data_IF_771265189013
#
_entry.id   IF_771265189013
#
_cell.length_a   1.000
_cell.length_b   1.000
_cell.length_c   1.000
_cell.angle_alpha   90.00
_cell.angle_beta   90.00
_cell.angle_gamma   90.00
#
_symmetry.space_group_name_H-M   'P 1'
#
loop_
_entity.id
_entity.type
_entity.pdbx_description
1 polymer ?
#
# COMPACT_ATOMS: atom_id res chain seq x y z
N UNK A 1 -26.33 30.69 -1.49
CA UNK A 1 -25.62 30.07 -1.11
C UNK A 1 -25.89 28.70 -1.76
N UNK A 2 -24.51 28.58 -2.53
CA UNK A 2 -24.20 27.73 -3.57
C UNK A 2 -24.33 26.52 -2.99
N UNK A 3 -24.76 25.31 -3.80
CA UNK A 3 -24.52 23.72 -3.64
C UNK A 3 -23.22 23.04 -3.80
N UNK A 4 -22.43 23.12 -2.75
CA UNK A 4 -21.03 22.91 -2.23
C UNK A 4 -21.18 22.40 -0.92
N UNK A 5 -22.21 21.89 -0.49
CA UNK A 5 -22.61 21.13 0.55
C UNK A 5 -21.64 20.67 1.03
N UNK A 6 -20.11 20.49 1.91
CA UNK A 6 -18.90 20.00 2.31
C UNK A 6 -18.81 18.16 1.73
N UNK A 7 -18.41 17.79 0.73
CA UNK A 7 -18.33 16.35 0.59
C UNK A 7 -17.18 15.96 1.72
N UNK A 8 -17.41 14.89 2.02
CA UNK A 8 -16.09 13.98 2.82
C UNK A 8 -15.18 13.90 1.62
N UNK A 9 -14.22 14.54 1.26
CA UNK A 9 -12.89 13.85 0.65
C UNK A 9 -12.77 12.66 1.04
N UNK A 10 -12.86 11.48 0.49
CA UNK A 10 -12.07 9.87 0.84
C UNK A 10 -10.26 9.59 -0.12
N UNK A 11 -9.57 9.49 0.58
CA UNK A 11 -8.54 9.14 0.06
C UNK A 11 -8.41 7.68 0.28
N UNK A 12 -7.86 6.66 -0.69
CA UNK A 12 -7.67 5.10 -0.35
C UNK A 12 -6.31 4.94 -0.24
N UNK A 13 -5.45 4.41 0.57
CA UNK A 13 -4.20 3.52 0.82
C UNK A 13 -4.19 2.22 0.89
N UNK A 14 -3.73 1.89 -0.21
CA UNK A 14 -3.50 0.40 0.14
C UNK A 14 -1.82 -0.03 -0.02
N UNK A 15 -1.88 -1.10 -0.42
CA UNK A 15 -0.22 -1.29 -1.09
C UNK A 15 -0.02 -2.92 0.14
N UNK A 16 0.41 -4.00 -0.24
CA UNK A 16 1.18 -5.33 0.92
C UNK A 16 1.98 -4.93 1.87
N UNK A 17 3.16 -3.75 1.77
CA UNK A 17 4.01 -3.41 2.77
C UNK A 17 2.99 -2.79 3.91
N UNK A 18 2.89 -3.55 4.73
CA UNK A 18 1.87 -3.14 6.20
C UNK A 18 2.53 -2.15 6.75
N UNK A 19 3.77 -2.06 7.25
CA UNK A 19 4.48 -1.18 7.87
C UNK A 19 4.70 0.36 6.89
N UNK A 20 4.70 0.25 5.43
CA UNK A 20 4.73 1.37 5.01
C UNK A 20 3.36 2.20 4.44
N UNK A 21 2.63 1.12 4.74
CA UNK A 21 0.96 1.09 4.32
C UNK A 21 0.70 2.13 5.75
N UNK A 22 0.64 1.48 6.85
CA UNK A 22 0.28 2.56 8.28
C UNK A 22 0.77 2.94 8.50
N UNK A 23 2.37 3.28 8.41
CA UNK A 23 2.90 5.00 8.51
C UNK A 23 2.43 6.00 7.60
N UNK A 24 2.01 5.55 5.95
CA UNK A 24 1.43 6.58 5.34
C UNK A 24 0.03 7.29 6.02
N UNK A 25 -0.78 6.44 6.82
CA UNK A 25 -1.61 6.89 7.42
C UNK A 25 -1.70 7.38 8.63
N UNK A 26 -0.40 6.78 9.02
CA UNK A 26 -0.38 8.06 10.72
C UNK A 26 -0.40 9.50 10.21
N UNK A 27 0.82 9.70 8.81
CA UNK A 27 1.94 10.71 8.95
C UNK A 27 0.59 11.42 8.29
N UNK A 28 -0.69 10.93 7.32
CA UNK A 28 -2.17 11.82 7.31
C UNK A 28 -2.39 12.20 8.08
N UNK A 29 -2.98 11.59 9.28
CA UNK A 29 -3.51 11.93 10.81
C UNK A 29 -3.25 12.74 11.27
N UNK A 30 -1.84 12.82 11.25
CA UNK A 30 -0.66 13.91 11.64
C UNK A 30 -0.81 15.17 11.27
N UNK A 31 -0.82 14.99 9.99
CA UNK A 31 -0.66 16.27 8.71
C UNK A 31 -1.92 16.72 8.77
N UNK A 32 -2.66 16.44 9.03
CA UNK A 32 -4.07 16.86 7.95
C UNK A 32 -5.19 16.29 8.88
N UNK A 33 -5.52 17.98 9.52
CA UNK A 33 -7.12 18.27 10.80
C UNK A 33 -7.88 17.86 9.72
N UNK A 34 -8.80 16.86 11.12
CA UNK A 34 -10.16 16.41 10.76
C UNK A 34 -10.22 15.16 10.05
N UNK A 35 -9.26 14.57 9.68
CA UNK A 35 -8.80 13.37 8.96
C UNK A 35 -9.18 12.16 9.70
N UNK A 36 -9.68 11.14 9.29
CA UNK A 36 -9.93 9.70 10.22
C UNK A 36 -9.56 8.68 9.03
N UNK A 37 -9.37 8.04 9.77
CA UNK A 37 -8.96 6.26 9.02
C UNK A 37 -10.15 5.32 9.24
N UNK A 38 -10.40 4.63 8.58
CA UNK A 38 -11.13 3.11 8.38
C UNK A 38 -10.29 2.56 8.12
N UNK A 39 -9.91 1.34 8.87
CA UNK A 39 -9.04 0.40 8.26
C UNK A 39 -9.74 -0.96 8.78
N UNK A 40 -10.09 -2.02 7.68
CA UNK A 40 -10.56 -3.32 7.97
C UNK A 40 -9.49 -4.62 7.62
N UNK A 41 -9.74 -4.92 8.74
CA UNK A 41 -8.25 -6.11 8.98
C UNK A 41 -9.33 -7.54 8.93
N UNK A 42 -8.85 -8.59 8.40
CA UNK A 42 -8.89 -9.80 8.26
C UNK A 42 -7.89 -10.73 8.94
N UNK A 43 -6.96 -10.42 9.43
CA UNK A 43 -5.65 -11.24 9.88
C UNK A 43 -6.19 -11.31 11.34
N UNK A 44 -7.20 -10.29 11.93
CA UNK A 44 -7.97 -10.71 13.14
C UNK A 44 -8.93 -10.96 13.41
N UNK A 45 -9.85 -11.48 12.31
CA UNK A 45 -10.82 -12.41 11.82
C UNK A 45 -11.09 -13.73 12.38
N UNK A 46 -11.95 -13.85 14.00
CA UNK A 46 -12.33 -15.24 13.59
C UNK A 46 -13.22 -15.55 12.15
N UNK A 47 -13.24 -16.80 12.21
CA UNK A 47 -13.06 -17.17 10.50
C UNK A 47 -14.25 -16.70 9.48
N UNK A 48 -15.16 -15.82 9.98
CA UNK A 48 -16.32 -15.25 9.59
C UNK A 48 -16.75 -14.08 9.48
N UNK A 49 -15.84 -12.79 9.79
CA UNK A 49 -15.50 -11.64 9.76
C UNK A 49 -14.86 -11.06 9.53
N UNK A 50 -15.09 -9.50 9.44
CA UNK A 50 -13.91 -8.48 8.60
C UNK A 50 -14.00 -7.93 10.11
N UNK A 51 -12.99 -7.23 10.80
CA UNK A 51 -12.82 -6.05 12.15
C UNK A 51 -12.60 -5.10 11.20
N UNK A 52 -13.85 -3.89 11.16
CA UNK A 52 -13.27 -2.40 10.86
C UNK A 52 -13.25 -1.50 12.31
N UNK A 53 -12.16 -0.82 11.84
CA UNK A 53 -11.58 0.30 13.27
C UNK A 53 -11.53 1.52 12.83
N UNK A 54 -12.01 2.49 13.91
CA UNK A 54 -11.94 4.06 12.95
C UNK A 54 -11.19 4.58 13.87
N UNK A 55 -10.54 5.66 13.64
CA UNK A 55 -9.40 5.96 14.58
C UNK A 55 -9.20 7.58 14.02
N UNK A 56 -8.47 8.28 14.06
CA UNK A 56 -8.30 9.92 14.06
C UNK A 56 -6.73 9.55 15.13
N UNK A 57 -5.56 11.23 14.72
CA UNK A 57 -4.98 11.44 15.21
C UNK A 57 -5.10 11.25 17.27
N UNK A 58 -5.75 11.90 17.52
CA UNK A 58 -6.39 11.30 18.89
C UNK A 58 -5.88 10.04 19.56
N UNK A 59 -6.77 8.87 18.63
CA UNK A 59 -6.86 7.71 18.95
C UNK A 59 -7.65 6.94 18.67
N UNK A 60 -8.61 5.71 19.08
CA UNK A 60 -9.48 4.73 18.35
C UNK A 60 -10.95 5.76 18.44
N UNK A 61 -12.08 6.12 17.40
CA UNK A 61 -13.00 6.67 17.99
C UNK A 61 -14.35 5.44 18.05
N UNK A 62 -13.87 4.20 17.25
CA UNK A 62 -14.98 3.24 17.59
C UNK A 62 -14.29 2.10 16.48
N UNK A 63 -15.53 0.76 16.17
CA UNK A 63 -14.92 -0.26 14.89
C UNK A 63 -16.40 -0.94 15.28
N UNK A 64 -16.30 -2.32 14.37
CA UNK A 64 -17.44 -3.01 14.11
C UNK A 64 -16.67 -4.19 13.70
N UNK A 65 -17.72 -5.43 13.33
CA UNK A 65 -17.55 -6.23 12.35
C UNK A 65 -18.60 -6.18 11.81
N UNK A 66 -17.98 -6.94 10.39
CA UNK A 66 -18.75 -6.88 9.13
C UNK A 66 -18.78 -8.66 8.68
N UNK A 67 -19.62 -9.44 8.81
CA UNK A 67 -19.96 -10.98 8.36
C UNK A 67 -19.28 -10.93 6.97
N UNK A 68 -18.46 -11.87 6.90
CA UNK A 68 -18.14 -12.45 4.89
C UNK A 68 -19.28 -12.93 4.43
N UNK A 69 -19.32 -12.29 3.27
CA UNK A 69 -20.60 -12.24 2.20
C UNK A 69 -19.80 -13.23 1.13
N UNK A 70 -20.65 -14.43 1.00
CA UNK A 70 -19.84 -15.46 0.71
C UNK A 70 -18.64 -16.12 0.83
N UNK A 71 -18.24 -16.00 1.71
CA UNK A 71 -16.65 -15.88 2.49
C UNK A 71 -15.87 -15.24 1.37
N UNK A 72 -16.01 -14.34 1.06
CA UNK A 72 -15.19 -13.44 0.65
C UNK A 72 -15.17 -11.79 1.57
N UNK A 73 -13.93 -11.69 1.93
CA UNK A 73 -14.12 -10.52 2.82
C UNK A 73 -13.83 -9.54 1.61
N UNK A 74 -13.53 -9.42 0.43
CA UNK A 74 -13.62 -8.37 -0.36
C UNK A 74 -15.51 -7.75 -0.83
N UNK A 75 -16.04 -9.05 -0.66
CA UNK A 75 -17.36 -8.98 -0.38
C UNK A 75 -17.87 -7.84 0.33
N UNK A 76 -17.56 -8.33 2.07
CA UNK A 76 -17.72 -8.00 3.41
C UNK A 76 -17.29 -6.40 3.28
N UNK A 77 -16.11 -6.14 2.87
CA UNK A 77 -15.70 -5.11 2.42
C UNK A 77 -16.37 -3.86 1.77
N UNK A 78 -16.93 -4.23 0.36
CA UNK A 78 -18.20 -3.49 -0.28
C UNK A 78 -19.12 -3.25 0.10
N UNK A 79 -19.81 -3.92 0.98
CA UNK A 79 -21.02 -3.78 1.64
C UNK A 79 -21.18 -2.75 2.92
N UNK A 80 -19.93 -2.74 3.29
CA UNK A 80 -19.43 -2.12 4.95
C UNK A 80 -18.82 -0.97 4.79
N UNK A 81 -18.04 -1.01 3.91
CA UNK A 81 -17.41 0.37 3.65
C UNK A 81 -18.18 1.63 2.90
N UNK A 82 -18.75 1.50 2.12
CA UNK A 82 -19.70 3.02 2.18
C UNK A 82 -20.67 3.28 3.25
N UNK A 83 -21.55 2.52 3.55
CA UNK A 83 -22.46 2.55 4.52
C UNK A 83 -21.59 3.53 5.37
N UNK A 84 -20.42 2.96 6.34
CA UNK A 84 -19.41 3.59 7.29
C UNK A 84 -19.18 5.43 6.82
N UNK A 85 -18.74 4.99 5.41
CA UNK A 85 -18.07 6.65 5.17
C UNK A 85 -19.33 7.28 4.94
N UNK A 86 -20.48 7.06 4.66
CA UNK A 86 -21.85 7.75 4.56
C UNK A 86 -21.96 8.19 5.63
N UNK A 87 -21.58 7.64 7.20
CA UNK A 87 -22.18 8.07 8.20
C UNK A 87 -21.25 8.57 9.23
N UNK A 88 -20.15 8.89 8.49
CA UNK A 88 -19.09 9.43 8.78
C UNK A 88 -18.93 11.37 8.07
N UNK A 89 -19.94 10.56 6.83
CA UNK A 89 -20.25 12.55 6.10
C UNK A 89 -21.35 13.06 6.59
N UNK A 90 -22.44 12.07 7.05
CA UNK A 90 -23.42 12.95 7.78
C UNK A 90 -23.60 13.10 9.23
N UNK A 91 -22.65 12.31 10.02
CA UNK A 91 -21.84 12.79 11.20
C UNK A 91 -21.18 14.04 11.55
N UNK A 92 -20.95 14.49 10.39
CA UNK A 92 -19.92 15.79 10.71
C UNK A 92 -18.67 15.70 11.36
N UNK A 93 -18.01 16.90 11.12
CA UNK A 93 -16.53 17.19 11.71
C UNK A 93 -15.25 16.16 10.98
N UNK A 94 -15.91 15.60 10.59
CA UNK A 94 -14.64 14.62 9.40
C UNK A 94 -14.48 15.43 8.12
N UNK A 95 -13.20 16.15 7.32
CA UNK A 95 -12.73 16.89 6.25
C UNK A 95 -12.26 15.95 5.27
N UNK A 96 -11.57 14.89 6.00
CA UNK A 96 -11.14 13.56 5.28
C UNK A 96 -11.11 11.94 5.50
N UNK A 97 -12.00 11.13 4.91
CA UNK A 97 -11.55 9.97 5.35
C UNK A 97 -10.58 9.41 4.72
N UNK A 98 -9.89 8.36 5.38
CA UNK A 98 -8.47 7.50 4.88
C UNK A 98 -8.53 6.36 4.70
N UNK A 99 -9.12 5.52 3.59
CA UNK A 99 -9.51 3.73 3.92
C UNK A 99 -8.32 3.13 3.80
N UNK A 100 -7.73 2.47 4.73
CA UNK A 100 -6.39 2.02 4.50
C UNK A 100 -6.95 0.67 4.48
N UNK A 101 -6.71 -0.19 3.25
CA UNK A 101 -7.33 -1.10 3.19
C UNK A 101 -6.15 -2.31 3.56
N UNK A 102 -6.75 -3.69 3.57
CA UNK A 102 -5.75 -4.85 4.07
C UNK A 102 -4.87 -5.20 2.55
N UNK A 103 -4.15 -6.09 2.96
CA UNK A 103 -2.57 -6.32 2.64
C UNK A 103 -3.12 -6.52 0.69
N UNK A 104 -3.91 -7.24 0.86
CA UNK A 104 -4.14 -7.98 -0.81
C UNK A 104 -5.53 -7.65 -1.45
N UNK A 105 -5.98 -6.81 -1.13
CA UNK A 105 -7.35 -5.69 -1.92
C UNK A 105 -6.71 -4.69 -2.99
N UNK A 106 -6.94 -4.74 -3.74
CA UNK A 106 -6.69 -4.41 -4.79
C UNK A 106 -7.54 -2.52 -4.54
N UNK A 107 -6.71 -1.76 -4.76
CA UNK A 107 -7.33 -0.22 -4.62
C UNK A 107 -8.00 -0.06 -5.70
N UNK A 108 -7.74 -0.43 -6.98
CA UNK A 108 -8.61 0.04 -7.90
C UNK A 108 -10.37 -0.55 -7.38
N UNK A 109 -10.66 -1.72 -7.22
CA UNK A 109 -11.78 -2.33 -7.06
C UNK A 109 -12.59 -1.39 -5.94
N UNK A 110 -12.15 -0.93 -4.53
CA UNK A 110 -12.64 0.11 -4.00
C UNK A 110 -13.04 1.26 -4.14
N UNK A 111 -11.62 1.91 -4.94
CA UNK A 111 -11.83 3.42 -5.68
C UNK A 111 -13.40 3.61 -6.36
N UNK A 112 -13.47 2.42 -7.00
CA UNK A 112 -14.73 2.59 -8.13
C UNK A 112 -16.04 2.12 -7.45
N UNK A 113 -15.87 1.20 -6.28
CA UNK A 113 -16.92 1.41 -5.51
C UNK A 113 -17.31 2.89 -4.80
N UNK A 114 -16.54 3.69 -4.38
CA UNK A 114 -16.06 5.12 -3.50
C UNK A 114 -16.63 5.71 -4.50
N UNK A 115 -16.43 6.04 -5.75
CA UNK A 115 -16.65 6.53 -6.79
C UNK A 115 -18.00 6.75 -7.50
N UNK A 116 -18.54 5.21 -7.22
CA UNK A 116 -20.18 5.14 -7.84
C UNK A 116 -20.83 5.93 -7.12
N UNK A 117 -20.70 5.94 -5.94
CA UNK A 117 -21.46 6.59 -4.87
C UNK A 117 -21.84 7.84 -5.00
N UNK A 118 -20.76 8.47 -5.23
CA UNK A 118 -20.88 9.93 -5.72
C UNK A 118 -21.29 10.82 -4.54
N UNK A 119 -21.74 12.26 -4.39
CA UNK A 119 -21.94 12.95 -3.54
C UNK A 119 -23.16 11.40 -1.97
N UNK A 120 -22.49 12.50 -0.82
CA UNK A 120 -21.64 13.06 -0.33
C UNK A 120 -20.22 12.84 -0.38
N UNK A 121 -19.97 11.66 -1.04
CA UNK A 121 -18.53 11.43 -0.92
C UNK A 121 -17.64 11.93 -1.81
N UNK A 122 -16.42 12.33 -1.91
CA UNK A 122 -15.57 12.75 -2.98
C UNK A 122 -14.78 11.47 -3.21
N UNK A 123 -13.93 10.52 -4.21
CA UNK A 123 -13.06 10.36 -4.12
C UNK A 123 -12.01 11.35 -5.05
N UNK A 124 -10.67 11.47 -3.75
CA UNK A 124 -9.70 12.18 -4.02
C UNK A 124 -8.77 11.87 -4.10
N UNK A 125 -7.88 11.01 -4.02
CA UNK A 125 -6.95 10.25 -4.42
C UNK A 125 -7.11 8.75 -3.76
N UNK A 126 -6.12 7.66 -4.41
CA UNK A 126 -5.62 6.27 -5.10
C UNK A 126 -4.12 6.34 -5.03
N UNK A 127 -3.76 5.78 -3.43
CA UNK A 127 -1.89 5.74 -3.29
C UNK A 127 -1.98 4.49 -2.86
N UNK A 128 -0.99 3.82 -3.04
CA UNK A 128 0.00 2.59 -2.69
C UNK A 128 1.28 2.56 -1.62
N UNK A 129 1.05 2.33 -0.88
CA UNK A 129 2.34 2.24 0.46
C UNK A 129 2.98 1.21 -0.39
N UNK A 130 4.65 1.64 -0.46
CA UNK A 130 6.13 1.08 -0.58
C UNK A 130 6.92 0.96 0.41
N UNK A 131 7.63 -0.05 1.33
CA UNK A 131 8.93 0.02 1.08
C UNK A 131 9.98 -0.25 -0.91
N UNK A 132 10.82 0.62 -0.97
CA UNK A 132 11.33 0.16 -2.10
C UNK A 132 12.33 -0.82 -1.59
N UNK A 133 13.03 -1.40 -0.78
CA UNK A 133 13.83 -2.66 -0.50
C UNK A 133 13.07 -3.76 -0.68
N UNK A 134 11.74 -3.31 -0.62
CA UNK A 134 11.08 -5.02 -0.84
C UNK A 134 10.15 -5.19 -2.10
N UNK A 135 10.38 -3.89 -2.97
CA UNK A 135 10.26 -4.25 -4.60
C UNK A 135 10.74 -5.21 -5.08
N UNK A 136 11.27 -5.98 -5.59
CA UNK A 136 12.32 -7.05 -5.87
C UNK A 136 11.61 -8.30 -5.15
N UNK A 137 11.86 -8.65 -3.89
CA UNK A 137 11.51 -9.47 -3.01
C UNK A 137 10.16 -9.23 -3.65
N UNK A 138 8.66 -9.01 -3.51
CA UNK A 138 7.73 -8.81 -3.79
C UNK A 138 7.31 -9.25 -5.37
N UNK A 139 8.03 -8.56 -5.76
CA UNK A 139 7.80 -8.29 -7.46
C UNK A 139 8.15 -10.33 -8.25
N UNK A 140 8.99 -10.93 -7.36
CA UNK A 140 9.73 -11.83 -7.53
C UNK A 140 9.24 -12.80 -6.90
N UNK A 141 8.16 -12.92 -5.90
CA UNK A 141 7.52 -13.61 -5.18
C UNK A 141 6.20 -14.18 -6.29
N UNK A 142 6.86 -15.89 -6.57
CA UNK A 142 5.37 -16.73 -6.86
C UNK A 142 4.54 -17.01 -6.08
N UNK A 143 4.61 -17.01 -4.53
CA UNK A 143 3.77 -18.21 -4.15
C UNK A 143 2.61 -17.01 -3.66
N UNK A 144 1.13 -18.11 -3.81
CA UNK A 144 -0.29 -17.86 -3.45
C UNK A 144 0.02 -17.60 -1.85
N UNK A 145 -1.54 -16.17 -2.09
CA UNK A 145 -1.92 -15.19 -1.29
C UNK A 145 -2.26 -16.30 -0.20
N UNK A 146 -2.98 -17.13 -0.28
CA UNK A 146 -3.59 -18.35 0.67
C UNK A 146 -2.27 -18.96 1.16
N UNK A 147 -0.92 -19.10 0.97
CA UNK A 147 -0.04 -19.86 1.70
C UNK A 147 0.44 -18.93 2.53
N UNK A 148 0.55 -17.14 2.30
CA UNK A 148 1.05 -16.18 2.87
C UNK A 148 -0.08 -15.53 3.95
N UNK A 149 -1.25 -16.33 4.16
CA UNK A 149 -2.24 -16.01 4.66
C UNK A 149 -3.14 -14.50 4.66
N UNK A 150 -2.68 -14.42 3.34
CA UNK A 150 -3.29 -12.89 2.82
C UNK A 150 -4.30 -12.89 1.65
N UNK A 151 -4.86 -14.02 1.56
CA UNK A 151 -6.11 -14.35 0.68
C UNK A 151 -7.33 -13.36 1.38
N UNK A 152 -8.12 -13.19 0.07
CA UNK A 152 -9.22 -12.34 0.21
C UNK A 152 -10.75 -13.07 0.45
N UNK A 153 -10.10 -14.42 -0.32
CA UNK A 153 -11.50 -15.78 -0.33
C UNK A 153 -11.05 -17.11 -0.22
N UNK A 154 -11.42 -18.06 0.43
CA UNK A 154 -11.00 -19.48 0.14
C UNK A 154 -10.46 -19.81 -1.82
N UNK A 155 -11.09 -18.77 -2.70
CA UNK A 155 -11.20 -19.13 -3.78
C UNK A 155 -9.76 -18.30 -4.52
N UNK A 156 -9.33 -17.16 -3.85
CA UNK A 156 -8.10 -16.52 -4.18
C UNK A 156 -7.43 -17.44 -4.55
N UNK A 157 -6.81 -17.41 -5.86
CA UNK A 157 -5.64 -17.47 -6.54
C UNK A 157 -4.85 -16.32 -7.14
N UNK A 158 -4.59 -16.03 -6.55
CA UNK A 158 -3.49 -14.54 -6.77
C UNK A 158 -2.35 -14.86 -6.29
N UNK A 159 -1.08 -15.11 -7.06
CA UNK A 159 0.37 -14.87 -6.21
C UNK A 159 0.58 -13.32 -5.51
N UNK A 160 1.84 -13.34 -4.78
CA UNK A 160 1.70 -12.13 -3.86
C UNK A 160 2.21 -11.31 -5.50
N UNK A 161 3.47 -11.37 -6.31
CA UNK A 161 3.66 -10.81 -7.37
C UNK A 161 2.78 -10.16 -8.56
N UNK A 162 1.31 -10.73 -8.90
CA UNK A 162 0.79 -10.51 -9.37
C UNK A 162 -0.14 -9.64 -8.34
N UNK A 163 -0.48 -9.80 -7.24
CA UNK A 163 -1.45 -8.55 -6.73
C UNK A 163 -0.48 -7.52 -6.60
N UNK A 164 0.78 -7.48 -5.75
CA UNK A 164 1.95 -6.51 -5.99
C UNK A 164 1.93 -5.57 -7.07
N UNK A 165 1.99 -6.49 -8.25
CA UNK A 165 2.12 -5.87 -9.46
C UNK A 165 0.85 -4.60 -9.92
N UNK A 166 -0.31 -5.49 -9.41
CA UNK A 166 -1.51 -4.63 -10.23
C UNK A 166 -1.83 -3.65 -8.92
N UNK A 167 -1.37 -3.43 -7.86
CA UNK A 167 -1.51 -2.47 -6.46
C UNK A 167 -0.30 -1.26 -7.20
N UNK A 168 0.58 -1.47 -7.56
CA UNK A 168 1.35 -0.44 -8.16
C UNK A 168 0.93 0.00 -9.52
N UNK A 169 0.18 -0.24 -10.22
CA UNK A 169 -0.19 0.05 -11.65
C UNK A 169 -1.30 1.12 -11.58
N UNK A 170 -2.19 0.79 -10.76
CA UNK A 170 -3.79 1.16 -10.61
C UNK A 170 -3.42 2.96 -9.91
N UNK A 171 -2.46 3.09 -9.05
CA UNK A 171 -2.69 4.38 -7.95
C UNK A 171 -1.92 5.66 -9.03
N UNK A 172 -2.16 6.69 -8.52
CA UNK A 172 -1.66 8.19 -9.10
C UNK A 172 -0.69 8.49 -8.29
N UNK A 173 -0.44 8.00 -6.82
CA UNK A 173 0.49 8.32 -5.85
C UNK A 173 0.57 7.53 -4.72
N UNK A 174 2.51 7.28 -4.97
CA UNK A 174 3.00 6.08 -4.59
C UNK A 174 3.79 6.89 -3.04
N UNK A 175 3.57 6.03 -2.21
CA UNK A 175 3.61 6.58 -0.98
C UNK A 175 4.92 5.66 -0.33
N UNK A 176 6.08 6.63 -0.77
CA UNK A 176 7.32 5.94 -0.41
C UNK A 176 7.76 5.78 0.99
N UNK A 177 8.04 4.79 1.52
CA UNK A 177 8.80 4.69 2.88
C UNK A 177 10.12 5.30 3.35
N UNK A 178 10.22 5.19 4.35
CA UNK A 178 11.44 5.63 4.67
C UNK A 178 12.63 4.61 4.20
N UNK A 179 14.05 4.82 4.18
CA UNK A 179 15.10 3.91 4.42
C UNK A 179 14.58 2.87 5.19
N UNK A 180 14.92 1.83 5.59
CA UNK A 180 14.98 1.27 6.28
C UNK A 180 13.87 0.28 7.60
N UNK A 181 12.57 0.96 7.01
CA UNK A 181 11.78 0.53 7.74
C UNK A 181 11.55 -0.96 7.54
N UNK A 182 11.74 -1.70 6.88
CA UNK A 182 11.71 -3.29 6.40
C UNK A 182 13.30 -3.95 7.07
N UNK A 183 14.39 -3.02 7.51
CA UNK A 183 15.21 -3.54 8.48
C UNK A 183 16.52 -3.19 7.54
N UNK A 184 15.94 -3.58 5.91
CA UNK A 184 17.11 -3.49 4.94
C UNK A 184 17.14 -2.28 4.22
N UNK A 185 18.00 -1.44 4.11
CA UNK A 185 17.94 -0.04 3.11
C UNK A 185 18.30 -0.07 2.23
N UNK A 186 17.22 0.42 1.27
CA UNK A 186 16.78 0.62 -0.28
C UNK A 186 18.09 0.80 -1.45
N UNK A 187 18.13 0.30 -1.92
CA UNK A 187 19.52 0.94 -2.79
C UNK A 187 19.18 1.91 -3.83
N UNK A 188 20.12 1.83 -5.03
CA UNK A 188 20.07 2.90 -6.09
C UNK A 188 18.84 2.23 -7.59
N UNK A 189 19.17 0.64 -7.34
CA UNK A 189 18.28 -0.14 -8.25
C UNK A 189 17.29 -0.31 -7.65
N UNK A 190 16.34 -0.28 -6.22
CA UNK A 190 14.98 -0.24 -5.59
C UNK A 190 14.28 0.99 -6.66
N UNK A 191 14.94 2.07 -6.23
CA UNK A 191 14.20 3.31 -6.50
C UNK A 191 14.00 3.51 -8.21
N UNK A 192 15.26 3.58 -8.84
CA UNK A 192 14.97 3.07 -9.94
C UNK A 192 14.29 2.43 -10.75
N UNK A 193 14.14 0.75 -9.65
CA UNK A 193 12.88 0.36 -10.54
C UNK A 193 12.15 1.20 -10.36
N UNK A 194 11.35 1.18 -9.00
CA UNK A 194 10.40 1.81 -8.91
C UNK A 194 9.82 2.77 -9.51
N UNK A 195 10.45 3.50 -9.90
CA UNK A 195 10.67 5.15 -10.56
C UNK A 195 10.01 3.99 -12.15
N UNK A 196 10.42 3.17 -12.72
CA UNK A 196 10.71 2.73 -14.06
C UNK A 196 9.06 1.88 -14.54
N UNK A 197 8.74 1.32 -12.78
CA UNK A 197 6.66 0.90 -12.73
C UNK A 197 6.22 1.46 -12.77
N UNK A 198 6.34 2.76 -12.38
CA UNK A 198 5.42 3.94 -11.70
C UNK A 198 5.83 5.46 -12.50
N UNK A 199 6.08 5.22 -13.76
CA UNK A 199 5.97 6.79 -15.09
C UNK A 199 4.97 7.76 -14.35
N UNK A 200 3.79 7.39 -14.05
CA UNK A 200 2.96 8.41 -14.23
C UNK A 200 2.44 8.77 -12.93
N UNK A 201 2.73 8.04 -12.02
CA UNK A 201 2.20 7.88 -10.54
C UNK A 201 3.38 8.97 -9.98
N UNK A 202 2.66 10.19 -8.92
CA UNK A 202 3.40 10.73 -8.32
C UNK A 202 3.94 10.70 -6.88
N UNK A 203 5.12 10.31 -6.74
CA UNK A 203 6.17 9.67 -5.41
C UNK A 203 6.12 10.94 -4.41
N UNK A 204 5.45 10.52 -3.20
CA UNK A 204 5.90 11.08 -1.68
C UNK A 204 6.41 10.85 -0.69
N UNK A 205 7.39 11.06 -0.20
CA UNK A 205 8.23 10.12 0.72
C UNK A 205 8.04 10.34 1.89
N UNK A 206 7.71 9.51 2.94
CA UNK A 206 7.53 9.79 4.51
C UNK A 206 8.64 10.06 4.81
N UNK A 207 8.25 11.28 5.85
CA UNK A 207 9.02 11.92 6.84
C UNK A 207 9.87 13.24 5.82
N UNK A 208 10.04 13.44 4.35
CA UNK A 208 10.41 13.88 3.86
C UNK A 208 9.73 15.13 3.35
N UNK A 209 8.69 14.86 3.31
CA UNK A 209 7.24 15.99 2.84
C UNK A 209 5.83 15.90 4.02
N UNK A 210 5.52 17.08 4.19
CA UNK A 210 4.27 16.84 4.69
C UNK A 210 3.37 16.76 3.69
N UNK A 211 2.55 15.64 3.80
CA UNK A 211 0.73 15.51 3.11
C UNK A 211 0.03 16.91 3.30
N UNK A 212 0.16 17.28 2.33
CA UNK A 212 -1.03 18.46 2.30
C UNK A 212 -2.64 18.25 1.87
N UNK A 213 -3.24 19.36 1.47
CA UNK A 213 -4.69 19.38 1.05
C UNK A 213 -4.70 18.91 -0.54
N UNK A 214 -3.40 18.81 -1.23
CA UNK A 214 -3.23 18.42 -2.68
C UNK A 214 -3.48 16.83 -2.73
N UNK A 215 -4.18 16.16 -2.05
CA UNK A 215 -5.12 14.82 -2.51
C UNK A 215 -6.18 15.31 -3.50
N UNK A 216 -6.55 17.29 -3.40
CA UNK A 216 -7.63 17.85 -3.74
C UNK A 216 -6.52 18.34 -5.24
N UNK A 217 -7.58 17.63 -6.45
CA UNK A 217 -7.25 18.16 -7.67
C UNK A 217 -6.57 17.45 -8.86
N UNK A 218 -6.15 15.99 -8.92
CA UNK A 218 -5.69 15.87 -9.96
C UNK A 218 -6.04 16.33 -11.45
N UNK A 219 -4.75 17.41 -11.87
CA UNK A 219 -5.17 18.18 -13.05
C UNK A 219 -4.70 16.85 -14.35
N UNK A 220 -6.29 16.83 -14.62
CA UNK A 220 -6.75 15.98 -15.98
C UNK A 220 -5.98 16.71 -16.92
N UNK A 221 -4.75 16.28 -17.47
CA UNK A 221 -3.72 16.62 -18.95
C UNK A 221 -2.48 17.39 -18.26
N UNK A 222 -1.51 16.84 -17.85
CA UNK A 222 -0.10 16.98 -18.58
C UNK A 222 0.38 15.66 -19.27
N UNK A 223 0.58 15.12 -20.48
CA UNK A 223 1.08 14.34 -21.18
C UNK A 223 2.61 14.23 -19.99
N UNK A 224 3.21 13.13 -19.73
CA UNK A 224 4.24 13.09 -18.88
C UNK A 224 5.49 13.48 -20.30
N UNK A 225 6.75 14.18 -20.09
CA UNK A 225 7.64 14.16 -21.16
C UNK A 225 7.97 12.64 -21.79
N UNK A 226 8.39 12.58 -23.02
CA UNK A 226 9.23 11.22 -23.11
C UNK A 226 10.36 10.91 -21.93
N UNK A 227 10.14 9.90 -21.33
CA UNK A 227 11.04 9.61 -20.66
C UNK A 227 12.47 9.26 -21.70
N UNK A 228 13.36 10.27 -21.38
CA UNK A 228 14.51 9.61 -21.89
C UNK A 228 15.29 8.65 -20.88
N UNK A 229 15.91 7.71 -21.22
CA UNK A 229 16.94 6.86 -20.39
C UNK A 229 18.20 7.62 -19.66
N UNK A 230 17.68 8.54 -19.09
CA UNK A 230 19.44 8.90 -17.85
C UNK A 230 19.86 8.06 -17.66
N UNK A 231 21.22 7.67 -18.02
CA UNK A 231 21.37 7.11 -17.64
C UNK A 231 21.79 7.20 -15.89
N UNK A 232 21.22 6.48 -15.04
CA UNK A 232 21.90 6.61 -13.54
C UNK A 232 23.10 6.53 -13.50
N UNK A 233 23.47 7.72 -13.08
CA UNK A 233 25.58 7.94 -12.81
C UNK A 233 24.63 7.32 -11.35
N UNK A 234 25.20 6.27 -11.24
CA UNK A 234 25.70 5.04 -9.93
C UNK A 234 26.58 5.64 -9.65
N UNK A 235 26.59 6.66 -7.76
CA UNK A 235 27.34 6.76 -7.05
C UNK A 235 28.24 6.14 -6.93
N UNK A 236 29.45 5.98 -7.26
CA UNK A 236 30.57 4.31 -7.18
C UNK A 236 30.52 5.02 -5.70
N UNK A 237 29.79 3.63 -5.07
CA UNK A 237 30.70 3.50 -3.64
C UNK A 237 31.50 2.61 -3.76
N UNK A 238 32.77 3.13 -3.30
CA UNK A 238 34.17 2.49 -2.97
C UNK A 238 34.06 1.46 -2.47
N UNK A 239 34.06 0.08 -3.36
CA UNK A 239 34.23 -1.09 -3.29
C UNK A 239 35.70 -1.16 -2.08
N UNK A 240 35.34 -1.55 -0.75
CA UNK A 240 36.23 -1.86 -0.10
C UNK A 240 36.24 -3.52 -0.45
N UNK A 241 37.88 -3.82 -1.34
CA UNK A 241 37.98 -4.80 -1.56
C UNK A 241 38.36 -5.43 -0.14
N UNK A 242 37.56 -7.13 -0.07
CA UNK A 242 37.55 -8.21 0.58
C UNK A 242 38.47 -8.95 -0.82
N UNK A 243 39.54 -9.21 -0.56
CA UNK A 243 40.24 -10.24 -1.73
C UNK A 243 39.42 -11.80 -1.13
N UNK A 244 39.04 -12.07 -2.10
CA UNK A 244 38.76 -13.48 -2.11
C UNK A 244 39.71 -14.35 -2.96
N UNK A 245 40.68 -15.46 -1.48
CA UNK A 245 41.75 -15.58 -1.66
C UNK A 245 41.28 -17.19 -3.00
N UNK A 246 42.42 -17.32 -3.81
CA UNK A 246 42.36 -18.15 -4.40
C UNK A 246 41.74 -19.68 -4.44
N UNK A 247 40.98 -20.58 -5.13
CA UNK A 247 40.35 -22.04 -4.96
C UNK A 247 41.46 -22.81 -4.96
N UNK A 248 42.21 -23.31 -3.73
CA UNK A 248 42.88 -24.78 -4.28
C UNK A 248 42.11 -25.95 -4.25
N UNK A 249 41.88 -26.59 -5.53
CA UNK A 249 41.54 -28.04 -5.84
C UNK A 249 41.57 -29.20 -4.95
N UNK A 250 40.68 -30.06 -4.63
CA UNK A 250 40.45 -30.56 -3.48
C UNK A 250 39.22 -31.94 -3.95
N UNK A 251 39.49 -32.80 -4.43
CA UNK A 251 38.02 -34.17 -3.85
C UNK A 251 38.06 -34.51 -3.17
N UNK A 252 36.36 -34.90 -2.21
CA UNK A 252 36.09 -35.13 -1.38
C UNK A 252 34.44 -35.20 -1.00
N UNK A 253 33.48 -36.62 -1.38
CA UNK A 253 32.32 -36.61 -0.73
C UNK A 253 31.26 -35.38 -0.38
N UNK A 254 30.55 -36.60 -0.06
CA UNK A 254 28.71 -35.88 -0.28
C UNK A 254 28.59 -34.97 0.81
N UNK A 255 28.18 -33.78 0.92
CA UNK A 255 27.52 -33.35 2.18
C UNK A 255 26.78 -33.02 2.21
N UNK A 256 25.23 -33.18 3.20
CA UNK A 256 23.95 -32.62 2.91
C UNK A 256 24.05 -31.37 3.93
N UNK A 257 24.12 -30.36 3.45
CA UNK A 257 23.60 -29.15 4.59
C UNK A 257 23.13 -28.37 3.98
N UNK A 258 21.37 -28.40 4.21
CA UNK A 258 20.34 -26.68 3.92
C UNK A 258 20.71 -25.36 4.21
N UNK A 259 21.27 -24.27 2.66
CA UNK A 259 20.90 -23.20 2.85
C UNK A 259 20.07 -22.58 3.35
N UNK A 260 19.32 -22.23 4.77
CA UNK A 260 18.60 -21.65 5.26
C UNK A 260 18.39 -20.15 4.35
N UNK A 261 16.99 -20.07 3.13
CA UNK A 261 17.22 -18.90 3.03
C UNK A 261 16.26 -17.73 4.21
N UNK A 262 16.90 -16.42 3.83
CA UNK A 262 16.35 -15.68 4.93
C UNK A 262 14.70 -16.02 5.21
N UNK A 263 13.97 -16.18 6.06
CA UNK A 263 12.59 -16.46 6.12
C UNK A 263 12.47 -14.38 6.21
N UNK A 264 11.59 -13.64 5.29
CA UNK A 264 10.95 -12.62 5.05
C UNK A 264 10.08 -13.10 5.70
N UNK A 265 9.62 -12.41 6.62
CA UNK A 265 8.00 -12.88 7.60
C UNK A 265 6.79 -11.68 6.53
N UNK A 266 6.40 -12.01 5.67
CA UNK A 266 5.51 -11.14 5.07
C UNK A 266 4.41 -10.55 6.03
#
# INVERSE_FOLDING_TARGET
MSADEHRLAVAVVGGLHADARHAAVEEILRTVPGSVALHHDLSAATDRSVRRTVRDASGPLGGGEAPLVNDCACCALREDLVPELLRLATGGGHRLAVVELWDSVEPQAMAAVIAAEGAPLELTGVATAVDPALIVPYLANGDDLAEAGLAAAPADQRTIADTFARQLEYPTLIAVAEDGMSGEPADCGDHALLTQLTPGARKLWLARERWGPRFSRASTSRRPPPVSIRRVRCCRRRAMTTGWPPSSGGAGGPSTRGGSMPHWRI
#
